data_IF_508250839291
#
_entry.id   IF_508250839291
#
_cell.length_a   1.000
_cell.length_b   1.000
_cell.length_c   1.000
_cell.angle_alpha   90.00
_cell.angle_beta   90.00
_cell.angle_gamma   90.00
#
_symmetry.space_group_name_H-M   'P 1'
#
loop_
_entity.id
_entity.type
_entity.pdbx_description
1 polymer ?
#
# COMPACT_ATOMS: atom_id res chain seq x y z
N UNK A 1 -3.88 8.40 9.85
CA UNK A 1 -3.17 6.91 9.57
C UNK A 1 -1.72 6.72 9.64
N UNK A 2 -0.77 5.81 9.86
CA UNK A 2 0.44 5.70 10.39
C UNK A 2 0.80 4.91 9.58
N UNK A 3 2.16 4.97 8.95
CA UNK A 3 2.92 3.53 7.97
C UNK A 3 4.58 3.62 8.85
N UNK A 4 4.84 2.20 9.42
CA UNK A 4 6.31 2.27 9.74
C UNK A 4 6.73 0.92 9.37
N UNK A 5 7.94 0.57 8.65
CA UNK A 5 8.55 -0.44 8.55
C UNK A 5 9.42 -0.90 9.01
N UNK A 6 9.45 -2.20 8.91
CA UNK A 6 10.17 -2.78 10.44
C UNK A 6 11.83 -2.98 10.04
N UNK A 7 12.36 -1.61 9.50
CA UNK A 7 13.48 -1.36 10.04
C UNK A 7 13.77 0.16 9.85
N UNK A 8 12.35 0.67 10.19
CA UNK A 8 12.65 2.25 10.43
C UNK A 8 13.15 3.49 9.82
N UNK A 9 13.38 4.84 10.04
CA UNK A 9 13.42 5.87 9.48
C UNK A 9 14.37 6.16 8.67
N UNK A 10 15.49 5.14 8.64
CA UNK A 10 16.53 5.58 7.81
C UNK A 10 16.93 3.90 6.36
N UNK A 11 16.18 4.34 5.43
CA UNK A 11 16.69 2.69 5.10
C UNK A 11 16.78 3.41 3.21
N UNK A 12 18.38 3.11 3.22
CA UNK A 12 18.96 2.26 1.60
C UNK A 12 18.00 0.61 1.96
N UNK A 13 17.32 0.74 0.61
CA UNK A 13 17.06 -0.78 1.22
C UNK A 13 17.98 -1.74 -0.47
N UNK A 14 18.02 -2.89 0.23
CA UNK A 14 19.33 -3.66 -0.80
C UNK A 14 18.60 -4.55 -1.61
N UNK A 15 19.06 -5.08 -2.66
CA UNK A 15 18.60 -6.51 -3.62
C UNK A 15 18.14 -7.73 -2.60
N UNK A 16 17.11 -8.18 -2.71
CA UNK A 16 16.63 -8.79 -2.36
C UNK A 16 16.21 -8.65 -0.95
N UNK A 17 15.70 -7.75 -0.28
CA UNK A 17 15.03 -7.19 1.34
C UNK A 17 13.70 -7.70 0.83
N UNK A 18 13.20 -8.48 2.24
CA UNK A 18 11.86 -8.63 2.20
C UNK A 18 11.51 -7.28 3.15
N UNK A 19 10.36 -6.54 2.75
CA UNK A 19 9.92 -5.46 3.31
C UNK A 19 8.38 -5.96 4.08
N UNK A 20 8.12 -5.61 5.23
CA UNK A 20 7.31 -5.75 6.08
C UNK A 20 6.68 -4.49 6.41
N UNK A 21 5.58 -3.92 6.01
CA UNK A 21 4.58 -2.37 6.29
C UNK A 21 4.14 -2.54 7.90
N UNK A 22 3.99 -1.88 8.62
CA UNK A 22 3.04 -1.78 9.94
C UNK A 22 1.84 -0.75 9.93
N UNK A 23 0.80 -1.27 9.31
CA UNK A 23 -0.07 0.02 8.90
C UNK A 23 -1.02 -0.26 10.41
N UNK A 24 -1.27 1.41 11.05
CA UNK A 24 -2.08 1.92 11.98
C UNK A 24 -3.03 2.78 11.53
N UNK A 25 -4.46 1.86 11.85
CA UNK A 25 -5.23 2.57 11.67
C UNK A 25 -6.56 3.84 12.38
N UNK A 26 -7.33 4.98 12.43
CA UNK A 26 -7.67 4.99 13.21
C UNK A 26 -9.44 4.73 13.40
N UNK A 27 -9.59 4.45 12.37
CA UNK A 27 -11.04 4.08 11.93
C UNK A 27 -11.00 2.75 10.74
N UNK A 28 -11.98 2.40 11.06
CA UNK A 28 -12.15 0.92 9.87
C UNK A 28 -11.89 1.67 8.64
N UNK A 29 -11.53 0.61 7.58
CA UNK A 29 -11.13 1.65 6.31
C UNK A 29 -11.02 0.11 5.14
N UNK A 30 -10.94 0.63 4.17
CA UNK A 30 -10.54 -0.22 2.91
C UNK A 30 -9.35 0.31 2.20
N UNK A 31 -7.85 -0.61 2.34
CA UNK A 31 -6.93 -0.14 2.10
C UNK A 31 -6.55 -0.83 0.86
N UNK A 32 -6.02 0.27 0.10
CA UNK A 32 -5.05 0.16 -1.33
C UNK A 32 -3.87 0.87 -1.49
N UNK A 33 -2.71 -0.49 -1.50
CA UNK A 33 -1.31 0.00 -1.32
C UNK A 33 -0.38 -0.60 -2.88
N UNK A 34 0.06 0.44 -3.11
CA UNK A 34 1.11 0.58 -4.04
C UNK A 34 2.38 0.77 -4.16
N UNK A 35 3.14 0.26 -4.49
CA UNK A 35 4.74 0.51 -5.00
C UNK A 35 4.88 1.00 -6.37
N UNK A 36 5.92 2.37 -6.15
CA UNK A 36 6.28 2.67 -7.47
C UNK A 36 7.62 2.76 -7.41
N UNK A 37 8.27 1.67 -8.62
CA UNK A 37 9.63 1.68 -8.83
C UNK A 37 10.42 3.40 -9.24
N UNK A 38 11.72 3.27 -9.51
CA UNK A 38 12.65 3.94 -10.22
C UNK A 38 12.30 4.34 -11.81
N UNK A 39 11.41 3.49 -12.23
CA UNK A 39 10.73 3.46 -13.42
C UNK A 39 9.25 4.43 -13.77
N UNK A 40 9.22 4.23 -12.23
CA UNK A 40 7.51 4.69 -12.54
C UNK A 40 6.38 3.71 -12.76
N UNK A 41 6.98 2.21 -12.71
CA UNK A 41 5.90 1.33 -12.44
C UNK A 41 5.33 0.91 -11.70
N UNK A 42 3.88 1.12 -11.42
CA UNK A 42 3.02 1.12 -10.51
C UNK A 42 2.40 -0.47 -10.55
N UNK A 43 2.96 -1.33 -8.99
CA UNK A 43 2.63 -2.34 -8.20
C UNK A 43 1.71 -2.19 -7.51
N UNK A 44 0.49 -2.98 -7.66
CA UNK A 44 -0.40 -3.24 -6.36
C UNK A 44 -0.01 -4.17 -5.45
N UNK A 45 0.32 -3.54 -4.09
CA UNK A 45 0.47 -4.88 -3.37
C UNK A 45 -0.96 -5.03 -2.91
N UNK A 46 -1.54 -4.50 -2.39
CA UNK A 46 -2.97 -4.60 -1.91
C UNK A 46 -4.06 -3.86 -2.64
N UNK A 47 -5.56 -4.58 -2.88
CA UNK A 47 -5.20 -6.24 -2.79
C UNK A 47 -4.58 -6.52 -3.66
N UNK A 48 -4.13 -7.91 -4.18
CA UNK A 48 -3.15 -8.83 -5.03
C UNK A 48 -4.24 -10.01 -5.28
N UNK A 49 -3.83 -10.65 -5.76
CA UNK A 49 -4.28 -12.08 -6.55
C UNK A 49 -4.11 -13.07 -5.15
N UNK A 50 -2.77 -12.84 -4.73
CA UNK A 50 -2.60 -13.45 -3.21
C UNK A 50 -3.32 -12.95 -2.41
N UNK A 51 -3.64 -12.01 -2.36
CA UNK A 51 -4.41 -11.10 -0.96
C UNK A 51 -5.48 -10.47 -1.75
N UNK A 52 -6.56 -10.62 -1.43
CA UNK A 52 -7.84 -10.39 -1.92
C UNK A 52 -8.46 -8.90 -0.41
N UNK A 53 -8.61 -10.17 0.58
CA UNK A 53 -9.52 -8.54 1.33
C UNK A 53 -8.24 -7.90 1.62
N UNK A 54 -9.03 -6.58 1.51
CA UNK A 54 -8.45 -5.16 1.93
C UNK A 54 -9.03 -4.57 3.10
N UNK A 55 -10.33 -5.14 3.58
CA UNK A 55 -10.71 -4.17 4.88
C UNK A 55 -10.44 -4.89 5.74
N UNK A 56 -10.32 -3.43 6.69
CA UNK A 56 -9.00 -3.98 8.02
C UNK A 56 -9.78 -2.93 9.03
N UNK A 57 -9.73 -3.02 10.21
CA UNK A 57 -10.50 -2.39 11.39
C UNK A 57 -9.84 -1.36 12.17
N UNK A 58 -9.99 0.00 12.68
CA UNK A 58 -9.52 0.50 13.45
C UNK A 58 -8.95 0.14 14.87
N UNK A 59 -7.58 0.35 15.48
CA UNK A 59 -6.65 -0.14 16.36
C UNK A 59 -5.77 -1.16 16.27
N UNK A 60 -5.68 -1.79 14.56
CA UNK A 60 -4.91 -3.02 14.69
C UNK A 60 -3.47 -2.09 13.70
N UNK A 61 -2.40 -2.90 14.15
CA UNK A 61 -1.35 -3.31 13.66
C UNK A 61 -1.31 -4.22 12.15
N UNK A 62 -1.08 -4.07 11.73
CA UNK A 62 -1.32 -4.78 10.14
C UNK A 62 0.02 -4.70 9.75
N UNK A 63 0.82 -6.20 9.59
CA UNK A 63 1.81 -6.43 8.62
C UNK A 63 1.35 -6.44 7.23
N UNK A 64 1.72 -5.74 6.44
CA UNK A 64 1.69 -5.61 5.04
C UNK A 64 3.14 -6.17 4.10
N UNK A 65 2.74 -7.28 3.55
CA UNK A 65 2.25 -8.68 3.02
C UNK A 65 2.03 -9.72 4.39
N UNK A 66 0.52 -10.07 4.45
CA UNK A 66 0.41 -10.47 5.84
C UNK A 66 1.44 -12.00 5.70
N UNK A 67 1.67 -12.37 6.59
CA UNK A 67 2.47 -13.66 7.00
C UNK A 67 1.76 -15.23 6.04
N UNK A 68 0.68 -14.94 6.20
CA UNK A 68 0.12 -16.29 5.84
C UNK A 68 -0.31 -16.30 4.38
N UNK A 69 -0.13 -15.59 3.63
CA UNK A 69 -0.55 -15.12 2.29
C UNK A 69 1.04 -15.87 0.99
N UNK A 70 1.72 -16.42 1.92
CA UNK A 70 3.18 -16.62 1.10
C UNK A 70 4.01 -15.72 -0.11
N UNK A 71 2.98 -14.42 0.31
CA UNK A 71 3.53 -13.07 -0.77
C UNK A 71 4.89 -12.71 0.48
N UNK A 72 6.10 -12.49 -0.69
CA UNK A 72 6.69 -11.89 -0.09
C UNK A 72 6.99 -10.31 -0.77
N UNK A 73 7.25 -8.87 -0.16
CA UNK A 73 7.65 -8.20 -0.89
C UNK A 73 9.29 -7.91 -1.36
N UNK A 74 9.51 -8.66 -2.22
CA UNK A 74 11.11 -8.00 -2.47
C UNK A 74 11.85 -6.90 -3.09
N UNK A 75 12.94 -5.94 -2.44
CA UNK A 75 13.21 -4.95 -3.93
C UNK A 75 14.02 -5.63 -4.20
N UNK A 76 13.92 -4.84 -5.62
CA UNK A 76 14.88 -5.91 -6.89
C UNK A 76 14.90 -4.83 -7.87
N UNK A 77 16.43 -4.53 -8.37
CA UNK A 77 16.77 -3.91 -9.16
C UNK A 77 15.87 -3.50 -10.30
N UNK A 78 16.40 -1.93 -11.02
CA UNK A 78 17.10 -1.21 -10.53
C UNK A 78 16.69 0.35 -9.63
N UNK A 79 17.88 0.16 -8.95
CA UNK A 79 17.72 0.85 -7.47
C UNK A 79 17.54 2.63 -7.80
N UNK A 80 16.54 2.83 -7.39
CA UNK A 80 16.26 4.66 -7.49
C UNK A 80 15.37 5.13 -6.73
N UNK A 81 14.61 5.78 -7.35
CA UNK A 81 13.27 6.50 -5.66
C UNK A 81 12.17 5.74 -6.41
N UNK A 82 12.08 5.12 -5.10
CA UNK A 82 10.82 4.03 -4.80
C UNK A 82 10.16 4.81 -3.63
N UNK A 83 8.93 4.92 -4.23
CA UNK A 83 7.88 5.17 -2.82
C UNK A 83 6.67 3.65 -2.87
N UNK A 84 6.24 4.39 -1.53
CA UNK A 84 4.95 3.12 -1.07
C UNK A 84 3.79 4.50 -1.18
N UNK A 85 2.61 4.03 -1.44
CA UNK A 85 1.41 4.84 -1.50
C UNK A 85 0.34 3.75 -0.68
N UNK A 86 0.13 4.49 -0.17
CA UNK A 86 -1.40 3.94 1.16
C UNK A 86 -2.52 5.00 1.06
N UNK A 87 -3.44 3.81 0.61
CA UNK A 87 -4.68 4.71 0.39
C UNK A 87 -5.78 4.23 1.22
N UNK A 88 -6.38 4.88 1.92
CA UNK A 88 -7.54 4.25 3.06
C UNK A 88 -8.86 5.06 2.72
N UNK A 89 -10.09 3.89 2.39
CA UNK A 89 -11.30 4.65 2.19
C UNK A 89 -12.11 4.12 3.32
N UNK A 90 -12.95 4.98 3.74
CA UNK A 90 -14.36 4.46 4.07
C UNK A 90 -15.17 3.47 3.31
N UNK A 91 -15.02 3.12 1.67
CA UNK A 91 -15.95 2.68 0.66
C UNK A 91 -14.77 1.24 0.17
N UNK A 92 -15.45 0.15 -0.02
CA UNK A 92 -14.95 -0.49 -1.13
C UNK A 92 -15.15 0.06 -2.63
N UNK A 93 -13.96 0.36 -3.27
CA UNK A 93 -13.66 0.83 -4.73
C UNK A 93 -13.03 0.03 -5.44
N UNK A 94 -13.59 -0.45 -6.86
CA UNK A 94 -13.20 -0.99 -7.54
C UNK A 94 -11.90 0.31 -8.01
N UNK A 95 -11.00 -0.23 -7.97
CA UNK A 95 -9.72 -0.27 -9.54
C UNK A 95 -9.51 -0.79 -10.69
N UNK A 96 -10.04 -0.70 -11.38
CA UNK A 96 -9.28 -1.05 -13.01
C UNK A 96 -8.36 -1.60 -12.99
N UNK A 97 -7.53 -2.40 -13.33
CA UNK A 97 -6.11 -3.28 -13.83
C UNK A 97 -5.28 -2.06 -14.37
N UNK A 98 -5.96 -1.12 -14.94
CA UNK A 98 -4.57 0.27 -15.95
C UNK A 98 -5.51 1.39 -15.27
N UNK A 99 -4.87 1.97 -13.36
CA UNK A 99 -4.89 3.70 -13.83
C UNK A 99 -3.59 3.74 -14.52
N UNK A 100 -4.34 4.73 -15.16
CA UNK A 100 -3.04 5.82 -16.29
C UNK A 100 -1.80 6.27 -15.26
N UNK A 101 -1.96 6.71 -13.80
CA UNK A 101 -0.95 7.33 -13.03
C UNK A 101 -1.39 6.82 -11.49
N UNK A 102 -0.44 7.17 -10.23
CA UNK A 102 -0.78 7.00 -8.87
C UNK A 102 -1.34 8.04 -8.65
N UNK A 103 -1.74 9.12 -9.35
CA UNK A 103 -2.45 10.49 -9.07
C UNK A 103 -3.91 10.45 -9.62
N UNK A 104 -3.97 9.76 -10.70
CA UNK A 104 -5.52 8.83 -10.92
C UNK A 104 -6.30 7.97 -9.92
N UNK A 105 -5.31 7.21 -9.17
CA UNK A 105 -6.02 6.55 -8.41
C UNK A 105 -6.28 7.24 -7.09
N UNK A 106 -5.68 7.77 -6.81
CA UNK A 106 -5.29 8.45 -5.55
C UNK A 106 -6.99 8.97 -5.47
N UNK A 107 -7.01 10.53 -6.82
CA UNK A 107 -7.71 10.99 -6.92
C UNK A 107 -9.66 10.37 -6.65
N UNK A 108 -9.10 9.13 -7.36
CA UNK A 108 -10.92 8.24 -7.53
C UNK A 108 -10.72 7.49 -6.52
N UNK A 109 -9.36 7.41 -5.00
CA UNK A 109 -10.07 6.66 -4.14
C UNK A 109 -10.70 7.60 -3.46
N UNK A 110 -10.49 9.30 -3.53
CA UNK A 110 -10.58 10.41 -2.63
C UNK A 110 -11.73 10.56 -3.07
N UNK A 111 -12.44 11.12 -4.17
CA UNK A 111 -13.94 11.23 -4.32
C UNK A 111 -14.80 10.08 -4.06
N UNK A 112 -14.46 8.39 -4.46
CA UNK A 112 -15.51 7.82 -3.96
C UNK A 112 -15.35 7.41 -2.67
N UNK A 113 -14.77 8.05 -1.40
CA UNK A 113 -14.69 8.06 -0.41
C UNK A 113 -16.07 9.04 0.30
N UNK A 114 -16.63 8.48 0.95
CA UNK A 114 -18.16 9.03 1.54
C UNK A 114 -17.76 10.05 2.53
N UNK A 115 -17.07 9.75 3.67
CA UNK A 115 -17.13 10.78 5.14
C UNK A 115 -15.27 10.55 5.29
N UNK A 116 -14.39 9.67 5.21
CA UNK A 116 -12.93 10.06 5.54
C UNK A 116 -12.28 9.66 4.58
N UNK A 117 -11.21 9.76 4.39
CA UNK A 117 -9.82 9.26 3.77
C UNK A 117 -8.65 9.28 3.70
N UNK A 118 -7.35 8.78 3.82
CA UNK A 118 -6.72 8.57 4.11
C UNK A 118 -5.22 8.42 3.63
N UNK A 119 -4.22 8.90 3.59
CA UNK A 119 -3.24 9.01 2.70
C UNK A 119 -1.75 8.93 3.01
N UNK A 120 -0.46 7.95 2.64
CA UNK A 120 0.48 7.81 3.45
C UNK A 120 1.68 8.01 2.06
N UNK A 121 2.58 9.01 1.88
CA UNK A 121 3.44 8.56 0.56
C UNK A 121 5.04 8.92 1.11
#
# INVERSE_FOLDING_TARGET
>A
MELTTHLGDQQQFVDGDEIQFLLSLGQDAYIYMYYIDAANNITQILPNENQQSNFYTAGYFLTIPEYENHYRFTISKPFGKESIWVLASDKSIFINQAPESIEDIRQRVKRSSETAYGEYV
#
